data_IF_792371611895
#
_entry.id   IF_792371611895
#
_cell.length_a   1.000
_cell.length_b   1.000
_cell.length_c   1.000
_cell.angle_alpha   90.00
_cell.angle_beta   90.00
_cell.angle_gamma   90.00
#
_symmetry.space_group_name_H-M   'P 1'
#
loop_
_entity.id
_entity.type
_entity.pdbx_description
1 polymer ?
#
# COMPACT_ATOMS: atom_id res chain seq x y z
N UNK A 1 -28.52 -21.38 -53.92
CA UNK A 1 -29.38 -22.08 -53.29
C UNK A 1 -28.33 -21.87 -51.72
N UNK A 2 -29.07 -21.47 -50.35
CA UNK A 2 -28.58 -21.93 -48.99
C UNK A 2 -27.45 -21.49 -48.46
N UNK A 3 -27.64 -19.89 -48.37
CA UNK A 3 -27.94 -19.89 -46.60
C UNK A 3 -27.60 -21.03 -45.17
N UNK A 4 -27.00 -20.51 -44.35
CA UNK A 4 -26.53 -20.39 -42.88
C UNK A 4 -25.79 -21.88 -42.79
N UNK A 5 -25.32 -21.78 -41.71
CA UNK A 5 -24.74 -21.74 -40.03
C UNK A 5 -23.59 -21.22 -39.94
N UNK A 6 -23.12 -19.96 -38.99
CA UNK A 6 -23.31 -19.26 -37.99
C UNK A 6 -22.77 -20.21 -36.92
N UNK A 7 -21.75 -19.62 -36.42
CA UNK A 7 -20.91 -19.91 -35.02
C UNK A 7 -20.62 -19.08 -34.78
N UNK A 8 -20.77 -17.26 -34.15
CA UNK A 8 -20.88 -16.52 -33.07
C UNK A 8 -19.63 -17.34 -32.38
N UNK A 9 -18.69 -16.38 -32.10
CA UNK A 9 -17.88 -15.43 -31.79
C UNK A 9 -17.22 -14.04 -32.02
N UNK A 10 -18.25 -13.39 -31.46
CA UNK A 10 -17.92 -11.82 -31.60
C UNK A 10 -18.98 -11.16 -30.96
N UNK A 11 -19.87 -11.70 -29.73
CA UNK A 11 -20.54 -11.45 -29.10
C UNK A 11 -20.06 -11.61 -27.44
N UNK A 12 -18.65 -11.66 -26.91
CA UNK A 12 -18.35 -11.14 -25.87
C UNK A 12 -17.33 -10.57 -25.81
N UNK A 13 -17.48 -9.30 -26.00
CA UNK A 13 -16.71 -8.07 -25.79
C UNK A 13 -17.48 -6.99 -25.75
N UNK A 14 -17.56 -5.97 -24.68
CA UNK A 14 -19.01 -5.40 -24.33
C UNK A 14 -20.25 -5.93 -23.64
N UNK A 15 -20.08 -6.44 -22.38
CA UNK A 15 -21.04 -6.01 -21.29
C UNK A 15 -20.66 -6.39 -19.87
N UNK A 16 -19.56 -5.75 -18.86
CA UNK A 16 -19.25 -6.19 -18.14
C UNK A 16 -19.03 -4.56 -17.68
N UNK A 17 -19.06 -3.54 -18.24
CA UNK A 17 -19.55 -2.34 -17.21
C UNK A 17 -20.43 -1.88 -17.03
N UNK A 18 -20.75 -2.88 -15.90
CA UNK A 18 -21.89 -2.42 -15.01
C UNK A 18 -21.23 -1.78 -13.94
N UNK A 19 -21.65 -0.65 -13.53
CA UNK A 19 -21.23 -0.06 -12.69
C UNK A 19 -20.82 -1.01 -10.83
N UNK A 20 -19.39 -0.13 -11.19
CA UNK A 20 -18.96 -0.10 -9.30
C UNK A 20 -17.76 1.24 -9.45
N UNK A 21 -18.90 2.38 -9.74
CA UNK A 21 -18.21 3.51 -9.05
C UNK A 21 -18.29 2.92 -7.66
N UNK A 22 -17.62 2.67 -6.89
CA UNK A 22 -17.44 2.54 -5.60
C UNK A 22 -17.28 3.83 -5.06
N UNK A 23 -18.28 4.82 -5.45
CA UNK A 23 -18.41 5.42 -4.08
C UNK A 23 -17.83 5.55 -2.79
N UNK A 24 -17.38 5.33 -2.16
CA UNK A 24 -16.47 5.65 -1.00
C UNK A 24 -17.08 7.08 -0.34
N UNK A 25 -18.38 6.74 -0.29
CA UNK A 25 -18.79 7.41 0.84
C UNK A 25 -17.81 7.76 2.22
N UNK A 26 -17.64 9.14 2.12
CA UNK A 26 -16.62 9.69 2.79
C UNK A 26 -17.74 10.22 4.08
N UNK A 27 -18.08 9.29 4.94
CA UNK A 27 -18.90 9.61 6.02
C UNK A 27 -18.39 10.71 6.93
N UNK A 28 -18.60 12.04 6.46
CA UNK A 28 -18.44 12.92 6.96
C UNK A 28 -20.15 13.54 7.63
N UNK A 29 -19.98 12.55 9.09
CA UNK A 29 -20.97 13.23 10.01
C UNK A 29 -20.48 12.40 11.50
N UNK A 30 -19.79 13.33 12.27
CA UNK A 30 -20.75 13.56 13.68
C UNK A 30 -20.53 12.47 14.58
N UNK A 31 -19.66 12.26 15.08
CA UNK A 31 -19.77 12.84 17.14
C UNK A 31 -21.14 11.42 17.75
N UNK A 32 -19.93 10.45 17.88
CA UNK A 32 -20.08 9.77 19.25
C UNK A 32 -18.73 10.17 20.38
N UNK A 33 -18.83 11.00 20.76
CA UNK A 33 -18.28 11.18 22.29
C UNK A 33 -18.72 10.28 23.18
N UNK A 34 -17.75 9.18 23.39
CA UNK A 34 -17.63 8.51 24.79
C UNK A 34 -16.33 8.82 25.04
N UNK A 35 -16.49 9.12 26.37
CA UNK A 35 -15.53 9.96 27.59
C UNK A 35 -14.77 8.64 28.50
N UNK A 36 -13.69 8.00 27.83
CA UNK A 36 -12.51 7.75 28.42
C UNK A 36 -11.00 8.62 28.31
N UNK A 37 -10.98 9.18 29.38
CA UNK A 37 -9.68 9.67 29.31
C UNK A 37 -9.07 10.37 28.84
N UNK A 38 -9.24 12.16 29.11
CA UNK A 38 -8.46 12.86 28.45
C UNK A 38 -6.52 12.50 28.24
N UNK A 39 -6.19 12.66 27.20
CA UNK A 39 -5.18 13.27 26.87
C UNK A 39 -5.32 14.20 25.23
N UNK A 40 -5.11 15.16 25.31
CA UNK A 40 -5.32 16.57 24.79
C UNK A 40 -5.16 15.93 23.34
N UNK A 41 -5.88 15.55 22.64
CA UNK A 41 -6.69 15.05 21.34
C UNK A 41 -6.58 15.68 20.17
N UNK A 42 -5.41 16.89 19.77
CA UNK A 42 -5.40 18.28 18.49
C UNK A 42 -4.41 17.88 17.79
N UNK A 43 -2.98 17.00 18.64
CA UNK A 43 -1.72 16.76 17.87
C UNK A 43 -2.12 15.66 17.21
N UNK A 44 -2.93 14.53 17.38
CA UNK A 44 -2.27 13.27 16.83
C UNK A 44 -3.17 13.39 15.87
N UNK A 45 -4.39 13.88 15.52
CA UNK A 45 -5.31 13.55 13.90
C UNK A 45 -4.85 14.52 13.11
N UNK A 46 -3.90 15.85 13.00
CA UNK A 46 -3.31 16.25 12.28
C UNK A 46 -1.87 15.10 11.52
N UNK A 47 -1.29 14.47 12.01
CA UNK A 47 -0.21 13.78 11.92
C UNK A 47 -0.61 12.35 11.00
N UNK A 48 -1.58 12.00 11.35
CA UNK A 48 -2.12 10.61 10.46
C UNK A 48 -3.22 10.99 9.33
N UNK A 49 -3.38 12.18 9.30
CA UNK A 49 -3.80 12.97 7.78
C UNK A 49 -2.43 12.89 6.97
N UNK A 50 -1.35 13.48 7.37
CA UNK A 50 0.09 13.89 6.60
C UNK A 50 0.21 12.43 6.30
N UNK A 51 0.30 11.34 7.36
CA UNK A 51 1.05 10.26 6.58
C UNK A 51 0.17 9.80 5.93
N UNK A 52 -0.92 9.21 5.74
CA UNK A 52 -1.89 8.82 4.53
C UNK A 52 -1.46 9.82 3.77
N UNK A 53 -1.64 11.25 3.32
CA UNK A 53 -1.58 11.61 2.10
C UNK A 53 -0.30 11.36 0.99
N UNK A 54 0.82 11.75 2.03
CA UNK A 54 2.40 11.55 1.70
C UNK A 54 2.50 10.21 1.37
N UNK A 55 1.93 8.93 2.00
CA UNK A 55 1.83 7.78 1.28
C UNK A 55 1.43 7.65 0.02
N UNK A 56 -0.09 8.44 -0.28
CA UNK A 56 -0.30 7.83 -1.48
C UNK A 56 -0.17 8.46 -2.55
N UNK A 57 0.71 10.37 -2.10
CA UNK A 57 1.36 11.13 -3.28
C UNK A 57 2.53 9.97 -3.73
N UNK A 58 3.78 9.59 -2.71
CA UNK A 58 4.34 8.85 -2.93
C UNK A 58 4.37 7.74 -3.79
N UNK A 59 2.97 7.09 -3.26
CA UNK A 59 2.59 5.51 -4.54
C UNK A 59 2.25 6.43 -5.59
N UNK A 60 2.10 7.12 -5.88
CA UNK A 60 1.56 7.39 -7.34
C UNK A 60 1.94 8.33 -8.27
N UNK A 61 3.50 8.43 -7.51
CA UNK A 61 4.69 9.15 -8.25
C UNK A 61 5.41 7.76 -9.01
N UNK A 62 5.28 7.93 -10.76
CA UNK A 62 5.69 7.28 -11.33
C UNK A 62 7.00 5.92 -10.83
N UNK A 63 6.57 4.97 -10.97
CA UNK A 63 8.28 3.73 -11.10
C UNK A 63 8.79 3.59 -12.02
N UNK A 64 10.35 3.44 -11.58
CA UNK A 64 11.25 3.34 -12.06
C UNK A 64 12.03 2.25 -11.49
N UNK A 65 12.44 1.47 -12.71
CA UNK A 65 13.61 0.26 -11.92
C UNK A 65 14.83 0.79 -11.72
N UNK A 66 15.45 1.74 -12.58
CA UNK A 66 16.52 2.24 -12.16
C UNK A 66 16.74 3.38 -11.08
N UNK A 67 15.59 4.45 -11.34
CA UNK A 67 15.62 5.47 -10.47
C UNK A 67 14.90 5.71 -9.33
N UNK A 68 13.70 5.14 -9.90
CA UNK A 68 12.48 5.19 -8.51
C UNK A 68 11.86 4.07 -8.43
N UNK A 69 12.16 3.20 -7.34
CA UNK A 69 11.86 1.50 -7.33
C UNK A 69 11.60 1.42 -6.23
N UNK A 70 10.70 0.86 -5.93
CA UNK A 70 10.22 -0.06 -4.17
C UNK A 70 11.18 0.53 -3.26
N UNK A 71 12.53 -0.01 -2.84
CA UNK A 71 13.63 0.96 -2.46
C UNK A 71 13.67 2.66 -2.41
N UNK A 72 13.40 3.44 -3.31
CA UNK A 72 13.41 4.61 -2.95
C UNK A 72 11.77 5.09 -2.72
N UNK A 73 10.82 4.54 -2.95
CA UNK A 73 9.43 4.91 -2.68
C UNK A 73 9.18 4.31 -0.98
N UNK A 74 9.79 3.10 -0.53
CA UNK A 74 9.87 2.92 0.85
C UNK A 74 10.72 3.95 1.89
N UNK A 75 12.18 4.09 1.27
CA UNK A 75 12.75 4.89 1.91
C UNK A 75 12.08 6.44 2.02
N UNK A 76 11.59 6.71 1.23
CA UNK A 76 10.74 8.17 1.28
C UNK A 76 9.48 8.47 2.28
N UNK A 77 9.11 7.01 2.09
CA UNK A 77 7.60 7.05 2.76
C UNK A 77 7.81 6.65 4.50
N UNK A 78 9.12 5.91 5.08
CA UNK A 78 10.06 6.00 6.44
C UNK A 78 10.67 7.20 6.58
N UNK A 79 10.88 7.98 5.73
CA UNK A 79 11.45 9.32 5.50
C UNK A 79 10.14 10.26 6.52
N UNK A 80 9.20 10.20 5.90
CA UNK A 80 7.81 10.68 6.67
C UNK A 80 7.82 10.73 7.65
N UNK A 81 7.57 9.04 7.83
CA UNK A 81 7.70 8.56 9.06
C UNK A 81 7.95 9.10 10.60
N UNK A 82 9.52 9.34 10.08
CA UNK A 82 10.67 9.89 11.00
C UNK A 82 10.48 11.07 11.05
N UNK A 83 10.06 11.83 10.18
CA UNK A 83 10.00 13.48 10.57
C UNK A 83 8.70 13.67 10.87
N UNK A 84 7.57 12.73 11.16
CA UNK A 84 6.60 12.55 12.28
C UNK A 84 6.85 12.10 13.65
N UNK A 85 8.17 11.94 14.10
CA UNK A 85 8.65 11.27 15.08
C UNK A 85 7.86 10.20 15.62
N UNK A 86 8.06 8.99 14.72
CA UNK A 86 6.69 8.37 14.80
C UNK A 86 7.77 6.73 15.22
N UNK A 87 8.21 6.16 16.44
CA UNK A 87 9.01 5.19 16.46
C UNK A 87 8.27 4.07 15.47
N UNK A 88 9.53 2.99 15.70
CA UNK A 88 9.70 1.50 15.54
C UNK A 88 9.61 1.62 13.70
N UNK A 89 9.94 2.63 13.20
CA UNK A 89 10.13 2.57 11.62
C UNK A 89 11.08 1.31 11.52
N UNK A 90 10.79 0.15 10.37
CA UNK A 90 11.41 -0.49 9.57
C UNK A 90 11.52 -0.62 8.12
N UNK A 91 12.57 -1.07 7.43
CA UNK A 91 12.25 -1.12 6.10
C UNK A 91 12.70 -2.78 6.31
N UNK A 92 11.81 -3.30 5.25
CA UNK A 92 11.82 -4.95 5.27
C UNK A 92 11.91 -5.51 3.85
N UNK A 93 13.02 -5.85 3.93
CA UNK A 93 13.13 -7.02 2.48
C UNK A 93 12.21 -8.28 2.28
N UNK A 94 12.10 -8.56 1.18
CA UNK A 94 11.17 -9.86 1.01
C UNK A 94 11.30 -10.27 -0.24
N UNK A 95 11.92 -11.14 -0.55
CA UNK A 95 12.02 -12.05 -1.75
C UNK A 95 11.50 -13.05 -2.53
N UNK A 96 11.64 -12.82 -3.49
CA UNK A 96 10.75 -13.55 -4.64
C UNK A 96 11.34 -15.32 -4.50
N UNK A 97 10.51 -16.31 -4.85
CA UNK A 97 10.91 -17.69 -4.50
C UNK A 97 11.79 -18.30 -5.72
N UNK A 98 12.32 -17.33 -6.89
CA UNK A 98 13.22 -17.81 -7.77
C UNK A 98 14.63 -17.02 -7.39
N UNK A 99 14.80 -16.36 -6.05
CA UNK A 99 16.21 -16.01 -5.46
C UNK A 99 16.54 -14.21 -6.47
N UNK A 100 15.88 -14.51 -7.59
CA UNK A 100 16.51 -13.39 -8.54
C UNK A 100 15.63 -11.81 -8.23
N UNK A 101 14.60 -11.71 -7.56
CA UNK A 101 13.72 -10.42 -7.16
C UNK A 101 13.67 -9.95 -5.81
N UNK A 102 14.24 -9.27 -5.35
CA UNK A 102 13.87 -8.48 -3.83
C UNK A 102 12.84 -7.87 -3.62
N UNK A 103 11.93 -7.43 -2.65
CA UNK A 103 11.05 -6.17 -2.81
C UNK A 103 11.74 -5.50 -1.33
N UNK A 104 11.13 -4.20 -1.26
CA UNK A 104 11.12 -3.42 -0.36
C UNK A 104 9.70 -2.66 -0.12
N UNK A 105 9.43 -3.00 1.66
CA UNK A 105 8.41 -2.12 2.17
C UNK A 105 8.82 -1.64 2.89
N UNK A 106 7.73 -0.81 3.82
CA UNK A 106 7.90 -0.01 5.30
C UNK A 106 6.91 -1.11 5.68
N UNK A 107 7.70 -1.30 7.42
CA UNK A 107 7.03 -2.25 8.60
C UNK A 107 6.97 -0.70 9.52
N UNK A 108 5.55 -0.59 9.66
CA UNK A 108 5.31 0.41 10.64
C UNK A 108 4.44 -0.08 11.87
N UNK A 109 4.64 0.15 13.29
CA UNK A 109 3.55 -0.65 14.15
C UNK A 109 2.65 -1.61 14.09
N UNK A 110 3.78 -2.88 13.68
CA UNK A 110 3.01 -4.36 13.49
C UNK A 110 2.37 -4.22 11.43
N UNK A 111 2.41 -3.48 10.97
CA UNK A 111 1.78 -2.97 10.21
C UNK A 111 2.48 -2.57 8.93
N UNK A 112 2.52 -3.77 7.59
CA UNK A 112 3.57 -3.32 6.12
C UNK A 112 2.42 -2.07 5.55
N UNK A 113 3.31 -0.83 4.99
CA UNK A 113 3.60 -0.08 3.87
C UNK A 113 3.35 -0.08 2.34
N UNK A 114 3.15 -0.64 1.24
CA UNK A 114 3.51 -0.74 0.14
C UNK A 114 3.21 -0.11 -0.57
N UNK A 115 3.83 1.17 -1.13
CA UNK A 115 3.51 2.23 -2.00
C UNK A 115 2.87 1.96 -3.52
N UNK A 116 4.28 0.72 -3.75
CA UNK A 116 4.77 -0.41 -4.98
C UNK A 116 3.47 -1.27 -5.67
N UNK A 117 2.78 -1.98 -4.57
CA UNK A 117 1.67 -2.56 -4.97
C UNK A 117 0.62 -2.02 -5.73
N UNK A 118 -0.35 -2.62 -6.29
CA UNK A 118 -1.68 -2.15 -7.35
C UNK A 118 -2.86 -2.82 -6.39
N UNK A 119 -3.67 -2.34 -6.35
CA UNK A 119 -3.84 -0.88 -5.38
C UNK A 119 -2.53 -1.12 -3.94
N UNK A 120 -2.17 0.24 -4.01
CA UNK A 120 -1.06 0.27 -2.80
C UNK A 120 -1.81 0.10 -1.09
N UNK A 121 -0.59 -0.51 -0.70
CA UNK A 121 -1.18 -1.43 0.66
C UNK A 121 -0.52 -0.33 2.10
N UNK A 122 -1.79 0.17 2.47
CA UNK A 122 -2.06 1.23 3.62
C UNK A 122 -2.36 0.53 4.92
N UNK A 123 -1.09 0.02 5.57
CA UNK A 123 -1.64 0.14 6.86
C UNK A 123 -2.05 -1.86 7.45
N UNK A 124 -1.23 -2.64 6.25
CA UNK A 124 -1.69 -4.18 6.20
C UNK A 124 -1.18 -4.54 7.34
N UNK A 125 -1.77 -5.52 8.44
CA UNK A 125 -1.08 -6.07 9.11
C UNK A 125 -0.31 -7.32 8.55
N UNK A 126 1.04 -7.41 9.33
CA UNK A 126 2.42 -8.02 8.84
C UNK A 126 2.01 -9.41 7.98
N UNK A 127 1.34 -10.45 8.84
CA UNK A 127 1.20 -11.53 8.68
C UNK A 127 0.47 -11.36 7.36
N UNK A 128 -0.78 -11.05 7.92
CA UNK A 128 -1.82 -10.80 6.39
C UNK A 128 -1.00 -10.58 5.01
N UNK A 129 -0.52 -9.28 5.56
CA UNK A 129 0.30 -8.69 3.88
C UNK A 129 1.49 -9.92 3.63
N UNK A 130 1.95 -10.55 4.42
CA UNK A 130 3.31 -11.65 3.97
C UNK A 130 1.88 -13.00 3.17
N UNK A 131 1.01 -13.88 4.01
CA UNK A 131 0.06 -14.29 3.66
C UNK A 131 -0.11 -14.28 1.82
N UNK A 132 -0.45 -12.53 2.14
CA UNK A 132 -0.67 -12.28 0.54
C UNK A 132 -0.41 -12.28 -0.03
N UNK A 133 1.05 -12.14 -0.18
CA UNK A 133 2.51 -11.79 -1.07
C UNK A 133 2.35 -13.23 -1.77
N UNK A 134 2.77 -14.14 -0.88
CA UNK A 134 2.69 -15.68 -0.80
C UNK A 134 1.93 -16.09 -2.73
N UNK A 135 0.97 -15.53 -2.71
CA UNK A 135 0.13 -15.68 -4.07
C UNK A 135 1.87 -14.89 -5.34
N UNK A 136 1.92 -14.38 -4.86
CA UNK A 136 2.77 -13.37 -5.70
C UNK A 136 4.26 -14.05 -6.49
N UNK A 137 4.50 -15.26 -5.67
CA UNK A 137 5.74 -16.02 -5.52
C UNK A 137 6.66 -15.22 -4.81
N UNK A 138 6.52 -14.60 -3.48
CA UNK A 138 7.32 -14.16 -2.24
C UNK A 138 7.28 -15.46 -1.43
N UNK A 139 8.60 -15.36 -0.97
CA UNK A 139 8.85 -16.66 0.31
C UNK A 139 8.78 -15.89 1.50
N UNK A 140 8.70 -14.81 1.44
CA UNK A 140 8.38 -14.00 2.87
C UNK A 140 9.90 -12.87 3.01
N UNK A 141 9.79 -13.00 4.39
CA UNK A 141 11.00 -11.89 5.00
C UNK A 141 12.16 -11.99 5.09
N UNK A 142 13.31 -11.53 3.80
CA UNK A 142 14.75 -11.67 4.13
C UNK A 142 15.47 -11.23 5.42
N UNK A 143 15.16 -9.78 5.42
CA UNK A 143 15.56 -9.06 6.94
C UNK A 143 14.74 -8.23 6.85
N UNK A 144 14.86 -7.42 8.28
CA UNK A 144 14.31 -6.21 8.78
C UNK A 144 15.24 -5.09 9.34
N UNK A 145 15.45 -3.81 8.74
CA UNK A 145 16.28 -2.83 9.37
C UNK A 145 15.73 -2.04 10.21
N UNK A 146 16.05 -1.34 11.16
CA UNK A 146 15.59 -0.11 12.10
C UNK A 146 15.74 0.98 11.03
N UNK A 147 14.47 1.82 10.87
CA UNK A 147 15.44 3.19 9.86
C UNK A 147 15.55 3.79 10.75
N UNK A 148 16.83 4.95 10.57
CA UNK A 148 17.16 5.88 11.71
C UNK A 148 17.61 7.31 10.92
N UNK A 149 16.81 7.58 9.45
CA UNK A 149 16.90 8.99 8.67
C UNK A 149 17.60 8.56 7.43
N UNK A 150 17.82 9.42 6.42
CA UNK A 150 17.98 9.29 5.36
C UNK A 150 20.01 10.54 5.71
N UNK A 151 21.10 9.53 5.14
CA UNK A 151 22.16 9.73 5.06
C UNK A 151 21.97 11.05 4.21
N UNK A 152 22.26 12.19 4.78
CA UNK A 152 22.47 13.11 3.46
C UNK A 152 23.87 13.42 3.11
#
# INVERSE_FOLDING_TARGET
MKKLKIIIIFFILIFFTADTVLSYEYDSNKTNLVNSGLKTGTEVIYDDLLINNSFYEIADLEYNEKTYNCKNKSEDFASVLYQERVGNIQLVTIQHETGQYSHMVVLWDGKIYDPTMTPPTFGMPEKKYLDMIKKYGFRGIMYKMPYKGKKT
#
